data_IF_946833540143
#
_entry.id   IF_946833540143
#
_cell.length_a   1.000
_cell.length_b   1.000
_cell.length_c   1.000
_cell.angle_alpha   90.00
_cell.angle_beta   90.00
_cell.angle_gamma   90.00
#
_symmetry.space_group_name_H-M   'P 1'
#
loop_
_entity.id
_entity.type
_entity.pdbx_description
1 polymer ?
#
# COMPACT_ATOMS: atom_id res chain seq x y z
N UNK A 1 19.02 -33.93 -17.98
CA UNK A 1 17.75 -33.08 -18.14
C UNK A 1 18.48 -31.91 -17.30
N UNK A 2 18.88 -31.61 -16.17
CA UNK A 2 19.55 -30.49 -15.65
C UNK A 2 20.36 -29.85 -16.45
N UNK A 3 21.28 -29.70 -17.09
CA UNK A 3 22.10 -29.22 -18.29
C UNK A 3 20.81 -28.66 -19.13
N UNK A 4 19.76 -29.07 -19.88
CA UNK A 4 19.11 -28.75 -20.86
C UNK A 4 17.84 -27.69 -19.82
N UNK A 5 17.83 -27.90 -18.84
CA UNK A 5 17.16 -27.01 -18.03
C UNK A 5 17.98 -25.55 -18.00
N UNK A 6 18.82 -25.71 -17.57
CA UNK A 6 19.78 -24.57 -17.45
C UNK A 6 20.61 -23.80 -18.31
N UNK A 7 20.43 -24.39 -19.89
CA UNK A 7 21.05 -23.87 -21.03
C UNK A 7 19.47 -23.42 -21.91
N UNK A 8 18.20 -24.03 -21.42
CA UNK A 8 16.81 -23.20 -21.65
C UNK A 8 16.56 -21.89 -21.64
N UNK A 9 16.86 -22.09 -19.72
CA UNK A 9 16.60 -20.53 -19.30
C UNK A 9 17.75 -19.56 -19.53
N UNK A 10 19.52 -20.33 -20.01
CA UNK A 10 19.94 -18.90 -20.33
C UNK A 10 19.37 -18.25 -21.27
N UNK A 11 19.10 -19.18 -22.25
CA UNK A 11 18.61 -19.09 -23.48
C UNK A 11 17.15 -18.19 -23.69
N UNK A 12 16.07 -18.37 -23.04
CA UNK A 12 15.05 -17.63 -22.63
C UNK A 12 15.45 -16.02 -22.11
N UNK A 13 16.89 -16.30 -20.87
CA UNK A 13 17.28 -14.79 -20.65
C UNK A 13 18.08 -14.03 -21.83
N UNK A 14 18.55 -14.79 -22.45
CA UNK A 14 19.10 -14.37 -23.84
C UNK A 14 18.44 -13.50 -24.37
N UNK A 15 17.27 -14.21 -25.17
CA UNK A 15 16.21 -13.80 -26.10
C UNK A 15 15.53 -12.75 -25.79
N UNK A 16 15.24 -12.09 -24.32
CA UNK A 16 14.56 -11.07 -23.92
C UNK A 16 15.78 -9.97 -23.80
N UNK A 17 16.74 -10.50 -24.53
CA UNK A 17 17.86 -9.23 -24.34
C UNK A 17 18.35 -9.07 -22.60
N UNK A 18 18.19 -9.94 -21.87
CA UNK A 18 18.91 -9.62 -19.97
C UNK A 18 20.21 -9.64 -20.72
N UNK A 19 20.68 -8.98 -19.26
CA UNK A 19 22.18 -9.31 -19.65
C UNK A 19 22.78 -11.18 -18.65
N UNK A 20 23.04 -11.66 -19.61
CA UNK A 20 23.51 -13.02 -19.27
C UNK A 20 24.64 -13.42 -19.91
N UNK A 21 25.66 -14.53 -18.94
CA UNK A 21 27.35 -14.71 -19.59
C UNK A 21 27.25 -15.00 -21.12
N UNK A 22 27.88 -14.39 -22.26
CA UNK A 22 28.12 -14.45 -23.53
C UNK A 22 27.94 -16.11 -24.07
N UNK A 23 28.48 -17.17 -23.48
CA UNK A 23 28.21 -18.45 -23.71
C UNK A 23 27.35 -18.84 -22.79
N UNK A 24 26.70 -19.86 -23.19
CA UNK A 24 25.37 -20.57 -22.65
C UNK A 24 26.39 -21.64 -21.18
N UNK A 25 25.42 -21.34 -19.88
CA UNK A 25 25.87 -22.34 -18.71
C UNK A 25 26.41 -23.61 -19.16
N UNK A 26 27.93 -24.59 -18.68
CA UNK A 26 27.61 -25.99 -18.95
C UNK A 26 27.64 -26.65 -17.73
N UNK A 27 27.38 -27.83 -17.37
CA UNK A 27 27.68 -28.66 -16.22
C UNK A 27 28.58 -29.40 -16.07
N UNK A 28 29.28 -29.63 -15.36
CA UNK A 28 30.63 -30.75 -15.32
C UNK A 28 30.29 -31.59 -14.62
N UNK A 29 31.34 -33.07 -14.81
CA UNK A 29 31.15 -34.58 -14.54
C UNK A 29 30.88 -34.60 -13.06
N UNK A 30 31.48 -33.51 -12.33
CA UNK A 30 30.95 -33.39 -10.73
C UNK A 30 30.04 -32.39 -10.15
N UNK A 31 28.96 -32.18 -10.95
CA UNK A 31 27.41 -31.59 -11.09
C UNK A 31 27.67 -29.74 -10.57
N UNK A 32 28.84 -29.41 -10.68
CA UNK A 32 29.28 -27.83 -10.19
C UNK A 32 28.48 -27.42 -12.25
N UNK A 33 28.13 -25.81 -11.97
CA UNK A 33 28.24 -25.10 -12.85
C UNK A 33 29.08 -24.42 -13.82
N UNK A 34 29.78 -24.27 -14.66
CA UNK A 34 30.55 -23.44 -15.44
C UNK A 34 29.71 -22.40 -15.71
N UNK A 35 30.29 -21.04 -15.76
CA UNK A 35 29.45 -19.83 -16.27
C UNK A 35 30.74 -18.81 -16.36
N UNK A 36 30.89 -18.65 -18.05
CA UNK A 36 31.49 -17.70 -18.24
C UNK A 36 31.11 -15.95 -17.43
N UNK A 37 32.22 -15.62 -16.95
CA UNK A 37 32.62 -13.88 -16.26
C UNK A 37 32.54 -12.83 -16.86
N UNK A 38 32.48 -13.10 -18.72
CA UNK A 38 32.46 -12.13 -19.62
C UNK A 38 30.61 -12.23 -19.93
N UNK A 39 29.83 -11.37 -19.40
CA UNK A 39 28.54 -11.06 -19.58
C UNK A 39 27.98 -10.01 -20.45
N UNK A 40 27.07 -10.51 -21.79
CA UNK A 40 27.03 -10.27 -22.83
C UNK A 40 25.33 -9.47 -22.72
N UNK A 41 24.58 -8.14 -23.06
CA UNK A 41 23.61 -8.49 -23.99
C UNK A 41 23.98 -8.70 -24.99
N UNK A 42 22.85 -9.69 -25.88
CA UNK A 42 22.88 -9.60 -26.98
C UNK A 42 21.84 -8.92 -27.15
N UNK A 43 22.14 -7.63 -27.91
CA UNK A 43 22.06 -6.31 -28.44
C UNK A 43 21.52 -6.63 -29.75
N UNK A 44 20.31 -7.82 -29.95
CA UNK A 44 19.92 -7.75 -31.26
C UNK A 44 18.38 -7.07 -31.07
N UNK A 45 18.36 -6.35 -31.98
CA UNK A 45 16.92 -6.12 -32.19
C UNK A 45 15.64 -6.04 -31.58
N UNK A 46 15.85 -7.72 -31.88
CA UNK A 46 14.36 -8.50 -31.25
C UNK A 46 14.62 -8.37 -29.96
N UNK A 47 15.49 -8.56 -29.14
CA UNK A 47 15.76 -8.98 -27.75
C UNK A 47 15.68 -7.62 -27.04
N UNK A 48 15.89 -6.54 -27.53
CA UNK A 48 15.14 -4.99 -27.01
C UNK A 48 14.09 -4.77 -27.36
N UNK A 49 13.44 -5.64 -28.34
CA UNK A 49 11.89 -5.35 -28.31
C UNK A 49 10.63 -6.35 -27.22
N UNK A 50 11.50 -7.15 -26.85
CA UNK A 50 11.16 -8.40 -26.07
C UNK A 50 10.82 -7.61 -24.49
N UNK A 51 12.18 -7.08 -24.16
CA UNK A 51 12.16 -6.47 -23.28
C UNK A 51 11.68 -5.37 -23.14
N UNK A 52 11.63 -4.32 -23.79
CA UNK A 52 10.55 -3.59 -23.74
C UNK A 52 9.06 -3.60 -23.81
N UNK A 53 8.73 -4.88 -24.16
CA UNK A 53 7.38 -5.27 -23.76
C UNK A 53 6.80 -6.08 -22.57
N UNK A 54 8.12 -6.93 -22.21
CA UNK A 54 7.70 -7.54 -20.80
C UNK A 54 7.96 -6.48 -19.61
N UNK A 55 8.65 -4.85 -19.86
CA UNK A 55 8.64 -3.52 -18.83
C UNK A 55 7.45 -3.27 -19.07
N UNK A 56 6.63 -2.74 -19.95
CA UNK A 56 5.36 -2.72 -20.04
C UNK A 56 4.08 -3.18 -19.45
N UNK A 57 4.49 -4.74 -19.76
CA UNK A 57 3.58 -5.43 -19.22
C UNK A 57 3.55 -5.59 -17.46
N UNK A 58 4.74 -5.35 -17.08
CA UNK A 58 4.91 -5.73 -15.52
C UNK A 58 5.05 -3.84 -15.18
N UNK A 59 4.80 -3.27 -15.69
CA UNK A 59 4.35 -1.58 -15.49
C UNK A 59 2.77 -2.14 -15.35
N UNK A 60 2.28 -1.99 -15.98
CA UNK A 60 0.54 -2.53 -16.39
C UNK A 60 0.14 -3.40 -14.97
N UNK A 61 0.82 -4.48 -15.23
CA UNK A 61 0.43 -5.59 -13.76
C UNK A 61 0.53 -4.97 -12.71
N UNK A 62 1.91 -3.90 -11.92
CA UNK A 62 2.23 -3.22 -11.02
C UNK A 62 0.75 -2.55 -10.61
N UNK A 63 0.51 -1.54 -11.91
CA UNK A 63 -0.49 -0.35 -11.49
C UNK A 63 -2.19 -1.21 -11.13
N UNK A 64 -2.07 -2.30 -12.23
CA UNK A 64 -3.40 -3.25 -11.87
C UNK A 64 -3.24 -3.94 -10.24
N UNK A 65 -2.33 -4.47 -10.00
CA UNK A 65 -2.23 -5.07 -8.29
C UNK A 65 -2.52 -2.95 -7.28
N UNK A 66 -1.95 -2.46 -7.55
CA UNK A 66 -1.73 -1.34 -6.75
C UNK A 66 -3.45 -1.01 -6.47
N UNK A 67 -3.97 -0.80 -7.91
CA UNK A 67 -5.47 -0.14 -7.99
C UNK A 67 -6.58 -1.30 -7.28
N UNK A 68 -6.05 -2.83 -7.52
CA UNK A 68 -6.84 -3.56 -6.79
C UNK A 68 -6.94 -3.48 -4.92
N UNK A 69 -5.24 -3.31 -4.73
CA UNK A 69 -5.01 -2.66 -2.97
C UNK A 69 -5.72 -1.77 -2.85
N UNK A 70 -5.98 -0.91 -3.55
CA UNK A 70 -6.83 0.52 -3.29
C UNK A 70 -8.17 0.20 -3.06
N UNK A 71 -8.42 -0.45 -3.98
CA UNK A 71 -10.26 -0.64 -3.78
C UNK A 71 -10.57 -1.88 -2.70
N UNK A 72 -9.33 -2.62 -2.14
CA UNK A 72 -9.43 -3.07 -0.77
C UNK A 72 -9.55 -2.45 0.15
N UNK A 73 -8.41 -2.09 0.10
CA UNK A 73 -8.17 -0.32 1.41
C UNK A 73 -9.36 0.22 1.96
N UNK A 74 -10.11 0.79 0.58
CA UNK A 74 -11.36 1.60 0.40
C UNK A 74 -12.43 1.24 1.26
N UNK A 75 -12.66 -0.77 0.73
CA UNK A 75 -13.80 -1.04 1.28
C UNK A 75 -13.93 -1.70 2.60
N UNK A 76 -12.26 -1.66 2.87
CA UNK A 76 -11.76 -2.07 4.55
C UNK A 76 -12.09 -0.75 5.66
N UNK A 77 -12.03 0.89 4.85
CA UNK A 77 -12.08 1.75 5.53
C UNK A 77 -13.76 2.04 5.72
N UNK A 78 -14.03 1.55 4.98
CA UNK A 78 -15.96 2.07 4.58
C UNK A 78 -16.48 1.08 5.87
N UNK A 79 -16.24 -0.13 5.84
CA UNK A 79 -16.85 -0.93 7.00
C UNK A 79 -16.13 -0.63 8.32
N UNK A 80 -15.35 -0.27 8.48
CA UNK A 80 -14.88 0.67 9.91
C UNK A 80 -15.74 1.32 10.32
N UNK A 81 -15.73 2.62 9.11
CA UNK A 81 -16.18 4.14 9.49
C UNK A 81 -17.73 3.30 9.71
N UNK A 82 -18.37 2.23 8.82
CA UNK A 82 -19.69 1.87 9.47
C UNK A 82 -20.27 1.46 11.14
N UNK A 83 -18.90 0.76 11.27
CA UNK A 83 -18.87 0.13 12.91
C UNK A 83 -18.74 1.36 13.71
N UNK A 84 -17.96 2.09 13.43
CA UNK A 84 -17.75 3.57 14.52
C UNK A 84 -18.95 3.95 14.39
N UNK A 85 -19.47 4.26 13.43
CA UNK A 85 -21.08 5.07 13.45
C UNK A 85 -22.17 4.19 14.35
N UNK A 86 -21.96 2.87 13.83
CA UNK A 86 -22.97 2.00 14.89
C UNK A 86 -22.56 2.20 16.37
N UNK A 87 -21.47 2.06 16.94
CA UNK A 87 -20.83 1.79 17.98
C UNK A 87 -21.21 3.19 18.52
N UNK A 88 -21.02 4.95 18.41
CA UNK A 88 -21.20 5.79 18.33
C UNK A 88 -23.23 6.22 18.73
N UNK A 89 -23.88 5.45 18.17
CA UNK A 89 -25.30 5.37 18.07
C UNK A 89 -25.48 5.00 19.20
N UNK A 90 -25.12 3.62 19.52
CA UNK A 90 -25.64 2.55 20.47
C UNK A 90 -25.17 3.64 21.60
N UNK A 91 -23.77 4.06 21.91
CA UNK A 91 -22.98 4.56 23.25
C UNK A 91 -24.07 6.14 23.47
N UNK A 92 -24.67 6.61 22.36
CA UNK A 92 -25.64 8.31 22.64
C UNK A 92 -26.84 7.30 23.16
N UNK A 93 -27.58 6.68 22.42
CA UNK A 93 -28.69 5.87 22.74
C UNK A 93 -28.66 5.33 24.34
N UNK A 94 -27.37 4.73 24.95
CA UNK A 94 -27.07 3.87 26.14
C UNK A 94 -27.15 5.51 27.02
N UNK A 95 -26.33 6.62 26.76
CA UNK A 95 -26.32 7.68 27.49
C UNK A 95 -27.49 8.63 27.83
N UNK A 96 -28.60 8.46 26.51
CA UNK A 96 -29.70 8.88 26.80
C UNK A 96 -31.03 8.18 27.41
N UNK A 97 -30.71 6.81 27.87
CA UNK A 97 -31.54 5.89 28.65
C UNK A 97 -30.89 5.73 30.72
N UNK A 98 -29.65 6.36 31.09
CA UNK A 98 -29.71 6.79 32.23
C UNK A 98 -31.04 6.73 33.20
N UNK A 99 -31.05 5.99 34.16
CA UNK A 99 -32.31 6.81 35.00
C UNK A 99 -32.02 7.35 36.02
N UNK A 100 -32.98 8.58 36.08
CA UNK A 100 -33.23 9.84 37.08
C UNK A 100 -33.54 8.52 38.54
N UNK A 101 -32.03 8.67 39.63
CA UNK A 101 -32.45 8.89 40.89
C UNK A 101 -30.70 9.15 41.43
N UNK A 102 -30.98 10.33 42.13
CA UNK A 102 -30.21 10.51 43.35
C UNK A 102 -30.65 11.39 43.75
N UNK A 103 -31.53 11.65 44.76
CA UNK A 103 -32.09 12.78 45.36
C UNK A 103 -31.00 13.11 46.72
N UNK A 104 -30.39 13.99 47.10
CA UNK A 104 -29.55 14.17 48.35
C UNK A 104 -28.43 15.24 48.44
N UNK A 105 -29.40 16.44 49.45
CA UNK A 105 -28.56 17.46 49.71
C UNK A 105 -27.59 18.27 49.35
N UNK A 106 -28.28 19.79 49.35
CA UNK A 106 -27.68 21.26 49.29
C UNK A 106 -27.67 21.19 50.85
N UNK A 107 -25.85 22.33 51.19
CA UNK A 107 -25.79 23.53 50.67
C UNK A 107 -24.23 23.92 50.72
N UNK A 108 -24.10 24.74 50.08
CA UNK A 108 -23.03 26.08 50.31
C UNK A 108 -22.17 26.92 48.86
N UNK A 109 -22.93 27.97 48.74
CA UNK A 109 -22.30 28.58 47.95
C UNK A 109 -20.80 29.56 47.61
N UNK A 110 -20.60 30.32 46.88
CA UNK A 110 -20.78 30.51 45.18
C UNK A 110 -19.60 30.82 44.39
N UNK A 111 -19.49 30.56 42.72
CA UNK A 111 -18.85 31.46 41.76
C UNK A 111 -17.13 31.26 41.49
N UNK A 112 -16.68 31.82 40.42
CA UNK A 112 -17.03 31.58 39.17
C UNK A 112 -16.84 30.72 38.10
N UNK A 113 -16.98 30.28 36.93
CA UNK A 113 -17.11 30.30 35.43
C UNK A 113 -15.89 30.29 35.08
N UNK A 114 -15.00 29.23 34.42
CA UNK A 114 -14.50 29.22 32.87
C UNK A 114 -14.64 27.82 32.60
N UNK A 115 -15.37 28.04 31.01
CA UNK A 115 -15.69 26.79 30.56
C UNK A 115 -16.14 27.70 28.87
N UNK A 116 -15.28 28.04 28.14
CA UNK A 116 -15.38 28.68 26.81
C UNK A 116 -14.31 28.95 26.29
N UNK A 117 -13.01 28.31 25.52
CA UNK A 117 -12.07 29.00 24.67
C UNK A 117 -11.36 27.85 23.76
N UNK A 118 -11.84 26.47 24.40
CA UNK A 118 -10.93 25.38 23.50
C UNK A 118 -11.56 24.92 21.84
N UNK A 119 -12.32 25.40 21.68
CA UNK A 119 -13.01 24.41 20.38
C UNK A 119 -13.07 25.96 19.24
N UNK A 120 -12.61 26.69 19.02
CA UNK A 120 -12.85 27.79 17.98
C UNK A 120 -11.47 27.46 17.43
N UNK A 121 -10.42 27.24 18.29
CA UNK A 121 -8.79 27.29 17.52
C UNK A 121 -8.74 26.12 16.58
N UNK A 122 -9.11 24.77 16.93
CA UNK A 122 -9.55 23.27 16.36
C UNK A 122 -9.81 23.07 15.23
N UNK A 123 -10.75 24.12 15.49
CA UNK A 123 -11.78 24.24 14.09
C UNK A 123 -11.39 25.36 12.96
N UNK A 124 -10.90 26.53 13.63
CA UNK A 124 -10.24 27.05 12.46
C UNK A 124 -8.66 26.78 11.93
N UNK A 125 -7.98 25.98 12.66
CA UNK A 125 -6.73 25.29 12.05
C UNK A 125 -7.37 24.16 11.50
N UNK A 126 -8.19 23.22 11.20
CA UNK A 126 -8.73 22.58 10.09
C UNK A 126 -9.41 22.82 9.14
N UNK A 127 -9.92 24.53 8.92
CA UNK A 127 -10.47 24.80 7.93
C UNK A 127 -9.35 25.59 6.98
N UNK A 128 -8.54 25.84 7.79
CA UNK A 128 -7.35 26.76 7.12
C UNK A 128 -6.65 25.72 6.37
N UNK A 129 -6.32 24.15 6.58
CA UNK A 129 -6.08 23.25 6.43
C UNK A 129 -6.01 22.44 5.00
N UNK A 130 -7.41 22.32 5.25
CA UNK A 130 -8.45 21.78 4.29
C UNK A 130 -8.39 22.86 3.02
N UNK A 131 -8.55 24.29 3.46
CA UNK A 131 -8.14 25.52 1.91
C UNK A 131 -7.25 25.52 1.54
N UNK A 132 -6.18 25.45 2.00
CA UNK A 132 -4.71 25.22 1.73
C UNK A 132 -4.12 23.86 0.89
N UNK A 133 -5.19 23.07 0.95
CA UNK A 133 -5.17 21.97 -0.12
C UNK A 133 -5.88 21.77 -1.31
N UNK A 134 -6.52 22.74 -1.44
CA UNK A 134 -7.70 22.07 -2.43
C UNK A 134 -7.44 24.11 -3.46
N UNK A 135 -6.59 24.88 -3.25
CA UNK A 135 -6.48 26.60 -4.26
C UNK A 135 -5.28 26.47 -4.10
N UNK A 136 -4.68 25.83 -5.11
CA UNK A 136 -2.97 26.12 -5.43
C UNK A 136 -2.63 25.96 -7.04
#
# INVERSE_FOLDING_TARGET
VKEASIVSDWSKRRARGERVPIEPPSMNSDGSVTETTRMGRIDSPAGRKMAAIDAEKEAKRKAEEQRLAAIEAAKAAKEQAKAQALAEKEAARQAAQQPVVTAGVEPVQPAPEQAADADQGTVSKLKKKLLGMFGG
#
